data_IF_255469498610
#
_entry.id   IF_255469498610
#
_cell.length_a   1.000
_cell.length_b   1.000
_cell.length_c   1.000
_cell.angle_alpha   90.00
_cell.angle_beta   90.00
_cell.angle_gamma   90.00
#
_symmetry.space_group_name_H-M   'P 1'
#
loop_
_entity.id
_entity.type
_entity.pdbx_description
1 polymer ?
#
# COMPACT_ATOMS: atom_id res chain seq x y z
N UNK A 1 27.95 39.54 8.31
CA UNK A 1 27.84 38.55 7.82
C UNK A 1 27.93 36.80 8.19
N UNK A 2 27.26 36.52 8.72
CA UNK A 2 27.57 35.15 9.65
C UNK A 2 26.23 34.70 9.85
N UNK A 3 24.98 34.69 10.25
CA UNK A 3 24.15 34.11 10.76
C UNK A 3 22.91 33.78 10.46
N UNK A 4 23.02 32.63 9.38
CA UNK A 4 21.72 31.96 9.12
C UNK A 4 22.47 30.28 8.08
N UNK A 5 22.75 29.61 9.35
CA UNK A 5 22.61 28.28 8.45
C UNK A 5 22.68 27.68 9.95
N UNK A 6 22.63 27.32 11.23
CA UNK A 6 22.29 26.83 11.88
C UNK A 6 21.17 26.83 13.00
N UNK A 7 19.80 25.83 12.20
CA UNK A 7 18.46 25.79 12.92
C UNK A 7 18.37 24.74 12.37
N UNK A 8 18.62 23.75 12.67
CA UNK A 8 18.67 22.80 13.76
C UNK A 8 17.56 22.17 13.71
N UNK A 9 17.65 20.51 13.61
CA UNK A 9 16.67 19.41 13.56
C UNK A 9 16.88 19.08 14.86
N UNK A 10 16.56 20.07 16.45
CA UNK A 10 16.41 19.49 17.35
C UNK A 10 14.92 19.23 17.40
N UNK A 11 14.71 17.62 18.20
CA UNK A 11 13.69 16.94 18.69
C UNK A 11 13.29 18.18 19.36
N UNK A 12 11.78 18.56 19.09
CA UNK A 12 10.32 18.64 19.74
C UNK A 12 10.41 17.85 20.55
N UNK A 13 11.17 17.31 21.50
CA UNK A 13 10.17 16.80 22.99
C UNK A 13 9.44 17.87 23.50
N UNK A 14 8.55 18.31 22.41
CA UNK A 14 7.53 19.20 23.48
C UNK A 14 7.25 18.34 24.26
N UNK A 15 6.73 18.70 25.85
CA UNK A 15 6.05 17.87 26.87
C UNK A 15 4.74 17.24 26.00
N UNK A 16 4.08 16.07 26.10
CA UNK A 16 3.53 15.87 25.82
C UNK A 16 2.37 16.20 26.31
N UNK A 17 0.83 17.47 26.16
CA UNK A 17 0.20 17.96 26.77
C UNK A 17 -0.52 17.21 27.51
N UNK A 18 -1.29 17.15 29.06
CA UNK A 18 -1.76 16.18 29.77
C UNK A 18 -2.62 15.79 28.57
N UNK A 19 -3.02 14.92 28.19
CA UNK A 19 -4.00 13.87 27.64
C UNK A 19 -5.43 14.21 28.11
N UNK A 20 -5.91 15.21 27.65
CA UNK A 20 -7.39 15.67 27.97
C UNK A 20 -8.04 13.92 27.67
N UNK A 21 -8.68 13.37 28.86
CA UNK A 21 -9.52 12.28 28.81
C UNK A 21 -10.50 11.83 28.52
N UNK A 22 -10.51 13.32 27.01
CA UNK A 22 -11.90 13.05 26.50
C UNK A 22 -12.42 12.45 25.28
N UNK A 23 -13.72 11.74 25.12
CA UNK A 23 -13.83 10.87 24.49
C UNK A 23 -14.58 11.20 22.93
N UNK A 24 -13.43 10.13 22.23
CA UNK A 24 -13.69 10.02 20.48
C UNK A 24 -15.28 10.07 20.62
N UNK A 25 -15.87 10.72 19.60
CA UNK A 25 -15.70 11.82 18.82
C UNK A 25 -16.00 13.34 20.02
N UNK A 26 -15.48 14.26 19.64
CA UNK A 26 -15.32 15.12 20.12
C UNK A 26 -16.39 16.18 19.59
N UNK A 27 -17.18 17.08 20.45
CA UNK A 27 -18.95 17.93 20.09
C UNK A 27 -18.92 18.24 18.82
N UNK A 28 -18.04 18.93 17.89
CA UNK A 28 -18.11 19.49 16.57
C UNK A 28 -17.74 18.06 15.77
N UNK A 29 -16.57 17.62 16.01
CA UNK A 29 -17.11 16.26 14.81
C UNK A 29 -18.03 15.17 14.99
N UNK A 30 -18.68 15.16 16.20
CA UNK A 30 -19.88 14.52 16.38
C UNK A 30 -21.45 15.01 15.85
N UNK A 31 -21.12 16.25 15.77
CA UNK A 31 -22.25 17.14 14.38
C UNK A 31 -22.04 16.91 13.64
N UNK A 32 -20.34 17.67 13.19
CA UNK A 32 -20.54 17.06 11.67
C UNK A 32 -20.53 15.45 10.68
N UNK A 33 -19.93 14.76 11.77
CA UNK A 33 -20.39 13.32 11.20
C UNK A 33 -22.00 12.86 11.46
N UNK A 34 -22.68 13.46 12.26
CA UNK A 34 -24.18 13.75 11.97
C UNK A 34 -24.77 14.46 10.58
N UNK A 35 -24.57 15.29 10.49
CA UNK A 35 -24.59 15.91 9.49
C UNK A 35 -24.30 15.10 8.20
N UNK A 36 -23.42 14.66 7.60
CA UNK A 36 -22.71 13.76 6.93
C UNK A 36 -23.75 12.65 6.68
N UNK A 37 -24.41 12.12 7.80
CA UNK A 37 -24.86 10.99 7.59
C UNK A 37 -26.32 11.10 7.17
N UNK A 38 -26.51 12.70 6.88
CA UNK A 38 -27.57 13.01 6.45
C UNK A 38 -27.61 12.78 4.67
N UNK A 39 -26.34 12.47 4.04
CA UNK A 39 -26.19 12.78 2.56
C UNK A 39 -25.88 11.43 1.92
N UNK A 40 -25.33 10.38 3.44
CA UNK A 40 -24.19 9.47 2.65
C UNK A 40 -24.09 8.54 4.09
N UNK A 41 -24.08 7.02 3.77
CA UNK A 41 -24.06 5.82 4.72
C UNK A 41 -22.29 5.79 4.50
N UNK A 42 -21.49 6.18 5.84
CA UNK A 42 -19.80 5.97 6.08
C UNK A 42 -19.71 5.63 7.31
N UNK A 43 -18.34 4.76 6.69
CA UNK A 43 -17.39 4.13 8.21
C UNK A 43 -16.71 5.56 8.23
N UNK A 44 -16.68 5.80 9.53
CA UNK A 44 -16.34 6.93 9.77
C UNK A 44 -15.21 6.35 10.92
N UNK A 45 -13.87 7.11 11.08
CA UNK A 45 -12.96 6.99 12.11
C UNK A 45 -14.10 8.13 13.03
N UNK A 46 -13.56 8.50 14.77
CA UNK A 46 -14.48 8.86 15.17
C UNK A 46 -14.18 10.43 15.93
N UNK A 47 -13.41 10.66 14.64
CA UNK A 47 -13.39 12.24 14.17
C UNK A 47 -13.00 12.87 13.17
N UNK A 48 -12.98 14.18 13.32
CA UNK A 48 -12.66 15.08 11.78
C UNK A 48 -11.78 15.80 11.70
N UNK A 49 -10.65 15.54 10.65
CA UNK A 49 -9.65 16.03 10.35
C UNK A 49 -9.64 17.96 9.87
N UNK A 50 -8.75 18.01 10.76
CA UNK A 50 -8.30 19.55 10.31
C UNK A 50 -7.32 19.99 10.08
N UNK A 51 -7.15 19.69 8.39
CA UNK A 51 -6.09 19.60 7.95
C UNK A 51 -4.80 20.96 8.49
N UNK A 52 -4.99 21.90 8.21
CA UNK A 52 -4.57 22.86 8.75
C UNK A 52 -3.56 22.59 10.12
N UNK A 53 -3.79 21.82 10.78
CA UNK A 53 -2.97 21.88 12.36
C UNK A 53 -2.82 19.81 12.36
N UNK A 54 -2.66 20.02 11.08
CA UNK A 54 -2.07 18.40 10.61
C UNK A 54 -0.52 18.65 10.55
N UNK A 55 0.25 18.05 11.31
CA UNK A 55 2.13 17.97 11.14
C UNK A 55 2.53 16.80 11.04
N UNK A 56 3.66 16.46 10.28
CA UNK A 56 4.50 15.30 10.09
C UNK A 56 3.79 13.88 10.68
N UNK A 57 4.06 13.21 11.72
CA UNK A 57 3.22 12.03 11.75
C UNK A 57 1.51 12.35 12.80
N UNK A 58 1.29 13.49 13.06
CA UNK A 58 0.18 13.90 13.87
C UNK A 58 -0.91 14.51 12.83
N UNK A 59 -2.05 13.82 13.17
CA UNK A 59 -3.54 14.61 12.41
C UNK A 59 -4.07 15.57 13.58
N UNK A 60 -4.35 16.63 13.05
CA UNK A 60 -4.59 17.83 13.55
C UNK A 60 -6.65 17.39 13.49
N UNK A 61 -7.25 17.51 14.49
CA UNK A 61 -8.79 17.32 14.85
C UNK A 61 -9.66 18.64 14.98
N UNK A 62 -10.48 19.19 14.62
CA UNK A 62 -12.09 20.00 14.31
C UNK A 62 -11.70 20.51 15.78
N UNK A 63 -12.14 19.48 17.02
CA UNK A 63 -11.84 19.75 18.30
C UNK A 63 -10.48 20.17 19.16
N UNK A 64 -9.60 20.18 18.42
CA UNK A 64 -8.25 20.97 18.81
C UNK A 64 -7.75 20.03 19.24
N UNK A 65 -8.15 18.47 19.14
CA UNK A 65 -7.22 17.22 19.78
C UNK A 65 -6.30 16.83 18.43
N UNK A 66 -5.07 16.24 18.65
CA UNK A 66 -3.95 15.41 17.70
C UNK A 66 -3.94 14.01 17.77
N UNK A 67 -3.52 13.37 17.23
CA UNK A 67 -3.91 11.84 16.96
C UNK A 67 -2.42 11.22 16.54
N UNK A 68 -1.74 10.61 16.80
CA UNK A 68 -0.59 10.02 16.67
C UNK A 68 -0.96 9.00 15.22
N UNK A 69 -1.06 9.16 14.36
CA UNK A 69 -0.91 8.83 13.01
C UNK A 69 -0.44 7.23 12.21
N UNK A 70 -0.10 6.34 12.94
CA UNK A 70 0.32 4.85 12.32
C UNK A 70 -0.22 4.71 11.25
N UNK A 71 -1.74 5.00 11.22
CA UNK A 71 -2.66 4.06 9.93
C UNK A 71 -2.04 4.86 8.35
N UNK A 72 -1.63 6.05 8.05
CA UNK A 72 -1.00 6.69 7.12
C UNK A 72 -1.77 7.29 5.92
N UNK A 73 -3.16 7.02 6.50
CA UNK A 73 -4.03 7.45 5.48
C UNK A 73 -4.09 5.90 4.62
N UNK A 74 -4.30 4.75 5.57
CA UNK A 74 -4.37 3.61 4.77
C UNK A 74 -2.87 3.03 3.78
N UNK A 75 -1.78 3.93 3.83
CA UNK A 75 -0.70 3.95 3.23
C UNK A 75 -0.24 4.38 2.14
N UNK A 76 -1.35 5.92 2.17
CA UNK A 76 -1.27 6.58 1.22
C UNK A 76 -0.37 8.28 0.83
N UNK A 77 -0.23 7.97 2.46
CA UNK A 77 0.71 9.32 2.73
C UNK A 77 2.25 8.77 2.47
N UNK A 78 2.57 9.71 1.76
CA UNK A 78 4.39 9.18 1.42
C UNK A 78 4.92 9.89 2.11
N UNK A 79 4.80 11.15 2.70
CA UNK A 79 5.40 11.96 3.24
C UNK A 79 5.31 12.67 4.70
N UNK A 80 5.84 13.11 5.53
CA UNK A 80 4.59 13.93 6.67
C UNK A 80 3.45 14.93 6.12
N UNK A 81 2.29 15.06 6.98
CA UNK A 81 1.72 16.20 7.21
C UNK A 81 2.11 17.56 7.21
N UNK A 82 1.52 18.72 6.37
CA UNK A 82 2.12 20.07 5.66
C UNK A 82 3.94 20.01 6.26
N UNK A 83 4.40 18.96 5.26
CA UNK A 83 5.89 19.31 5.07
C UNK A 83 6.26 20.95 4.29
N UNK A 84 7.14 21.42 5.15
CA UNK A 84 7.84 23.14 4.47
C UNK A 84 7.79 22.85 3.43
N UNK A 85 8.36 21.74 2.80
CA UNK A 85 8.67 21.50 1.15
C UNK A 85 7.61 21.48 0.17
N UNK A 86 6.19 21.41 0.82
CA UNK A 86 4.67 21.58 0.29
C UNK A 86 4.56 22.54 0.00
N UNK A 87 5.51 23.93 0.77
CA UNK A 87 4.45 25.70 0.49
C UNK A 87 5.59 26.28 0.08
N UNK A 88 6.75 25.73 -1.05
CA UNK A 88 7.51 26.11 -2.06
C UNK A 88 6.65 26.86 -3.03
N UNK A 89 6.94 28.49 -3.19
CA UNK A 89 5.91 29.36 -3.69
C UNK A 89 5.61 29.12 -5.47
N UNK A 90 6.39 28.31 -6.00
CA UNK A 90 6.41 27.89 -7.27
C UNK A 90 5.87 26.63 -7.03
N UNK A 91 6.16 25.81 -6.19
CA UNK A 91 5.06 24.57 -6.32
C UNK A 91 3.69 24.78 -6.04
N UNK A 92 3.41 26.05 -4.85
CA UNK A 92 1.80 26.22 -4.55
C UNK A 92 1.31 26.61 -5.83
N UNK A 93 2.11 27.80 -6.39
CA UNK A 93 0.96 28.15 -8.05
C UNK A 93 1.05 27.35 -9.13
N UNK A 94 2.10 26.08 -9.29
CA UNK A 94 1.70 24.84 -9.90
C UNK A 94 1.00 24.30 -9.95
N UNK A 95 0.66 23.33 -8.06
CA UNK A 95 -0.49 23.50 -7.89
C UNK A 95 -2.18 24.09 -8.05
N UNK A 96 -1.99 25.31 -7.90
CA UNK A 96 -3.30 26.37 -7.96
C UNK A 96 -3.82 25.81 -9.35
N UNK A 97 -2.65 26.16 -10.40
CA UNK A 97 -2.72 26.01 -11.90
C UNK A 97 -3.12 24.03 -12.02
N UNK A 98 -2.55 23.44 -11.77
CA UNK A 98 -3.30 21.77 -12.09
C UNK A 98 -4.38 21.72 -11.24
N UNK A 99 -4.73 22.50 -10.27
CA UNK A 99 -6.12 22.51 -9.47
C UNK A 99 -7.47 23.17 -10.42
N UNK A 100 -7.22 24.03 -10.70
CA UNK A 100 -8.40 24.64 -11.22
C UNK A 100 -8.67 24.33 -13.21
N UNK A 101 -7.56 23.47 -13.55
CA UNK A 101 -7.48 23.22 -14.94
C UNK A 101 -7.29 21.24 -15.43
N UNK A 102 -8.68 21.15 -14.70
CA UNK A 102 -9.12 19.67 -14.80
C UNK A 102 -8.64 19.10 -16.39
N UNK A 103 -7.42 18.66 -16.71
CA UNK A 103 -7.17 18.15 -17.97
C UNK A 103 -7.31 17.30 -18.05
N UNK A 104 -7.89 16.71 -19.11
CA UNK A 104 -7.85 14.93 -19.38
C UNK A 104 -6.48 14.78 -20.10
N UNK A 105 -5.70 14.28 -19.27
CA UNK A 105 -4.14 14.01 -19.73
C UNK A 105 -3.89 13.31 -20.51
N UNK A 106 -4.87 11.97 -21.12
CA UNK A 106 -4.48 11.06 -22.00
C UNK A 106 -4.25 12.08 -23.47
N UNK A 107 -5.05 12.79 -23.52
CA UNK A 107 -5.43 13.23 -24.76
C UNK A 107 -4.35 14.75 -25.02
N UNK A 108 -4.83 15.44 -23.56
CA UNK A 108 -3.90 17.15 -23.48
C UNK A 108 -2.73 16.73 -22.87
N UNK A 109 -1.71 16.71 -23.56
CA UNK A 109 -0.35 16.81 -22.98
C UNK A 109 -0.38 18.20 -22.24
N UNK A 110 0.52 18.46 -20.79
CA UNK A 110 0.86 19.72 -20.23
C UNK A 110 1.98 19.39 -20.09
N UNK A 111 2.96 20.38 -19.25
CA UNK A 111 4.43 20.10 -19.21
C UNK A 111 4.36 19.48 -17.61
N UNK A 112 3.63 19.55 -17.03
CA UNK A 112 3.21 19.07 -15.47
C UNK A 112 2.79 17.32 -15.89
N UNK A 113 1.91 17.40 -16.50
CA UNK A 113 1.98 15.58 -16.84
C UNK A 113 3.09 14.72 -17.52
N UNK A 114 3.65 15.39 -18.33
CA UNK A 114 5.03 15.27 -19.02
C UNK A 114 5.98 15.01 -17.34
N UNK A 115 6.38 15.89 -16.84
CA UNK A 115 6.86 15.94 -15.47
C UNK A 115 6.68 14.92 -14.92
N UNK A 116 5.27 14.56 -14.35
CA UNK A 116 5.10 13.13 -13.73
C UNK A 116 5.46 11.93 -14.48
N UNK A 117 5.26 11.64 -15.50
CA UNK A 117 5.93 10.32 -16.60
C UNK A 117 7.10 10.48 -16.53
N UNK A 118 8.06 11.41 -17.09
CA UNK A 118 9.85 11.11 -16.42
C UNK A 118 10.28 11.01 -14.91
N UNK A 119 9.32 11.27 -14.04
CA UNK A 119 9.48 11.18 -12.67
C UNK A 119 8.87 9.78 -12.52
N UNK A 120 8.31 9.40 -12.85
CA UNK A 120 7.54 7.49 -12.60
C UNK A 120 8.54 6.55 -13.13
N UNK A 121 8.87 7.13 -14.76
CA UNK A 121 9.59 6.59 -15.54
C UNK A 121 11.09 5.90 -15.11
N UNK A 122 11.76 6.97 -14.23
CA UNK A 122 12.83 7.10 -13.59
C UNK A 122 13.14 6.39 -12.62
N UNK A 123 11.65 6.27 -11.58
CA UNK A 123 11.95 5.43 -10.58
C UNK A 123 11.26 3.73 -10.64
N UNK A 124 11.33 3.47 -12.08
CA UNK A 124 10.34 2.45 -12.55
C UNK A 124 11.11 1.14 -11.51
N UNK A 125 10.65 -0.02 -11.52
CA UNK A 125 10.93 -1.37 -10.78
C UNK A 125 12.28 -1.25 -11.71
N UNK A 126 13.37 -1.39 -10.67
CA UNK A 126 14.69 -1.86 -11.44
C UNK A 126 14.77 -3.51 -12.38
N UNK A 127 14.01 -4.03 -11.74
CA UNK A 127 13.79 -5.77 -12.52
C UNK A 127 12.86 -5.60 -13.89
N UNK A 128 12.22 -4.84 -14.05
CA UNK A 128 11.70 -4.51 -15.65
C UNK A 128 12.15 -3.42 -15.89
N UNK A 129 13.51 -2.97 -15.93
CA UNK A 129 13.98 -1.57 -16.88
C UNK A 129 14.35 -2.21 -18.23
N UNK A 130 14.03 -1.86 -18.96
CA UNK A 130 14.65 -2.40 -20.26
C UNK A 130 13.95 -0.49 -21.85
N UNK A 131 14.65 -0.79 -22.79
CA UNK A 131 14.16 0.57 -23.73
C UNK A 131 12.44 0.20 -24.18
N UNK A 132 11.81 -1.00 -23.43
CA UNK A 132 10.59 -0.96 -24.45
C UNK A 132 9.40 -0.57 -23.18
N UNK A 133 9.74 -0.85 -21.43
CA UNK A 133 9.18 -0.60 -20.76
C UNK A 133 8.29 0.91 -21.01
N UNK A 134 6.86 0.29 -20.49
CA UNK A 134 5.72 1.30 -20.86
C UNK A 134 5.26 1.87 -19.41
N UNK A 135 4.46 2.68 -19.23
CA UNK A 135 4.23 3.47 -18.45
C UNK A 135 2.58 3.56 -18.85
N UNK A 136 1.67 3.84 -17.87
CA UNK A 136 0.28 4.39 -18.00
C UNK A 136 -0.05 4.89 -17.08
N UNK A 137 -1.17 5.92 -16.87
CA UNK A 137 -1.66 6.54 -15.29
C UNK A 137 -3.20 6.56 -15.38
N UNK A 138 -3.97 6.20 -14.28
CA UNK A 138 -5.19 5.61 -14.24
C UNK A 138 -5.66 6.41 -12.65
N UNK A 139 -7.01 6.41 -12.65
CA UNK A 139 -7.38 7.01 -11.46
C UNK A 139 -6.92 6.65 -10.17
N UNK A 140 -7.01 5.50 -10.09
CA UNK A 140 -7.30 4.61 -8.92
C UNK A 140 -6.56 3.19 -8.55
N UNK A 141 -5.93 2.79 -7.41
CA UNK A 141 -5.24 1.25 -7.74
C UNK A 141 -6.22 0.53 -8.32
N UNK A 142 -8.05 0.26 -7.88
CA UNK A 142 -8.20 -0.31 -8.68
C UNK A 142 -8.22 -0.61 -10.09
N UNK A 143 -8.43 0.73 -10.96
CA UNK A 143 -8.06 1.18 -12.10
C UNK A 143 -6.78 0.44 -12.62
N UNK A 144 -5.72 0.93 -11.96
CA UNK A 144 -4.51 -0.10 -12.10
C UNK A 144 -4.25 -1.32 -12.42
N UNK A 145 -4.95 -2.13 -11.03
CA UNK A 145 -4.87 -3.53 -11.33
C UNK A 145 -5.94 -3.93 -12.28
N UNK A 146 -6.98 -3.59 -12.27
CA UNK A 146 -7.96 -4.00 -13.47
C UNK A 146 -7.21 -3.49 -14.84
N UNK A 147 -6.29 -2.57 -15.16
CA UNK A 147 -5.59 -2.33 -16.14
C UNK A 147 -4.26 -3.41 -16.37
N UNK A 148 -3.71 -3.78 -15.21
CA UNK A 148 -2.76 -5.03 -15.12
C UNK A 148 -3.61 -5.90 -16.03
N UNK A 149 -4.76 -6.62 -15.48
CA UNK A 149 -5.54 -7.93 -15.85
C UNK A 149 -5.44 -7.71 -17.15
N UNK A 150 -5.97 -6.41 -17.66
CA UNK A 150 -6.39 -6.04 -19.43
C UNK A 150 -5.32 -6.90 -20.03
N UNK A 151 -3.95 -5.97 -19.73
CA UNK A 151 -2.65 -6.16 -20.30
C UNK A 151 -2.28 -7.23 -20.22
N UNK A 152 -2.01 -7.93 -19.47
CA UNK A 152 -1.93 -9.71 -19.28
C UNK A 152 -2.93 -10.47 -19.72
N UNK A 153 -4.25 -10.13 -19.92
CA UNK A 153 -4.86 -10.98 -21.03
C UNK A 153 -4.83 -10.60 -22.58
N UNK A 154 -4.23 -9.35 -22.87
CA UNK A 154 -3.60 -9.35 -24.11
C UNK A 154 -2.90 -9.66 -24.85
N UNK A 155 -1.35 -9.81 -23.82
CA UNK A 155 -0.25 -10.76 -24.09
C UNK A 155 -1.06 -11.95 -24.45
N UNK A 156 -1.72 -12.56 -22.88
CA UNK A 156 -2.24 -14.13 -23.25
C UNK A 156 -3.01 -14.07 -24.83
N UNK A 157 -3.55 -13.65 -24.81
CA UNK A 157 -4.54 -13.77 -26.48
C UNK A 157 -3.47 -13.70 -27.57
N UNK A 158 -2.39 -12.84 -27.46
CA UNK A 158 -1.30 -12.56 -28.49
C UNK A 158 -0.55 -13.35 -28.71
N UNK A 159 0.04 -14.57 -27.62
CA UNK A 159 0.69 -15.54 -27.59
C UNK A 159 -0.27 -16.20 -28.38
N UNK A 160 -0.88 -16.73 -28.10
CA UNK A 160 -2.42 -17.51 -28.80
C UNK A 160 -2.62 -17.12 -30.23
N UNK A 161 -1.96 -16.18 -30.74
CA UNK A 161 -2.22 -15.84 -32.46
C UNK A 161 -3.21 -14.90 -32.81
N UNK A 162 -3.57 -13.43 -31.67
CA UNK A 162 -4.32 -12.33 -31.54
C UNK A 162 -5.57 -12.69 -31.94
N UNK A 163 -6.40 -13.79 -32.22
CA UNK A 163 -7.66 -13.95 -32.76
C UNK A 163 -8.52 -14.16 -31.68
N UNK A 164 -9.16 -13.07 -31.40
CA UNK A 164 -9.76 -12.88 -29.82
C UNK A 164 -11.25 -13.72 -30.18
N UNK A 165 -11.55 -14.00 -30.87
CA UNK A 165 -13.03 -14.41 -31.45
C UNK A 165 -13.51 -15.78 -30.61
N UNK A 166 -13.30 -16.30 -29.92
CA UNK A 166 -13.50 -17.86 -29.54
C UNK A 166 -12.70 -18.26 -28.70
N UNK A 167 -11.56 -17.77 -27.90
CA UNK A 167 -10.87 -17.67 -26.82
C UNK A 167 -11.83 -17.57 -25.30
N UNK A 168 -11.84 -18.61 -24.76
CA UNK A 168 -12.64 -18.76 -22.94
C UNK A 168 -11.72 -17.65 -22.71
N UNK A 169 -12.41 -16.76 -22.02
CA UNK A 169 -11.41 -15.66 -21.03
C UNK A 169 -10.51 -16.72 -20.10
N UNK A 170 -9.68 -15.78 -20.44
CA UNK A 170 -8.21 -16.40 -19.15
C UNK A 170 -8.55 -15.93 -17.58
N UNK A 171 -8.18 -17.15 -17.08
CA UNK A 171 -8.21 -17.77 -15.81
C UNK A 171 -7.39 -16.59 -15.28
N UNK A 172 -6.97 -16.07 -13.67
CA UNK A 172 -6.29 -15.39 -12.92
C UNK A 172 -6.44 -16.38 -12.15
N UNK A 173 -5.12 -16.69 -11.59
CA UNK A 173 -4.48 -17.09 -10.37
C UNK A 173 -4.13 -16.32 -9.50
N UNK A 174 -4.51 -15.80 -8.10
CA UNK A 174 -4.52 -15.26 -6.75
C UNK A 174 -4.71 -16.05 -5.79
N UNK A 175 -3.77 -15.14 -4.32
CA UNK A 175 -4.04 -15.81 -3.56
C UNK A 175 -5.12 -15.11 -2.10
N UNK A 176 -5.21 -16.22 -1.28
CA UNK A 176 -6.49 -16.08 -0.21
C UNK A 176 -5.75 -14.58 0.38
N UNK A 177 -6.87 -14.07 0.99
CA UNK A 177 -6.76 -12.89 1.74
C UNK A 177 -6.13 -11.45 1.18
N UNK A 178 -6.13 -11.81 -0.56
CA UNK A 178 -5.35 -10.71 -1.53
C UNK A 178 -6.52 -9.51 -1.38
N UNK A 179 -5.79 -8.01 -1.26
CA UNK A 179 -6.88 -7.24 -1.29
C UNK A 179 -5.93 -6.43 -2.84
N UNK A 180 -7.10 -6.28 -4.12
CA UNK A 180 -6.54 -6.02 -5.41
C UNK A 180 -7.62 -4.72 -5.79
N UNK A 181 -8.93 -4.59 -5.32
CA UNK A 181 -9.93 -3.44 -5.46
C UNK A 181 -11.40 -3.88 -5.19
N UNK A 182 -12.25 -2.75 -4.95
CA UNK A 182 -13.15 -3.05 -5.47
C UNK A 182 -14.65 -3.05 -5.87
N UNK A 183 -13.78 -3.01 -7.45
CA UNK A 183 -14.38 -2.39 -8.38
C UNK A 183 -14.53 -4.13 -9.45
N UNK A 184 -15.57 -4.57 -9.69
CA UNK A 184 -16.57 -5.82 -10.30
C UNK A 184 -15.49 -6.90 -10.52
N UNK A 185 -14.51 -6.45 -11.63
CA UNK A 185 -13.12 -6.94 -11.96
C UNK A 185 -12.34 -7.40 -10.68
N UNK A 186 -11.51 -6.68 -10.37
CA UNK A 186 -10.61 -6.42 -9.13
C UNK A 186 -11.47 -7.15 -8.09
N UNK A 187 -12.28 -7.30 -7.84
CA UNK A 187 -12.75 -7.62 -6.34
C UNK A 187 -13.26 -9.53 -6.94
N UNK A 188 -12.87 -9.93 -8.23
CA UNK A 188 -13.03 -11.29 -8.33
C UNK A 188 -11.70 -12.55 -8.37
N UNK A 189 -11.07 -11.05 -7.66
CA UNK A 189 -9.71 -11.06 -7.43
C UNK A 189 -9.21 -11.13 -5.99
N UNK A 190 -9.97 -10.74 -5.43
CA UNK A 190 -9.53 -10.09 -3.88
C UNK A 190 -10.76 -10.96 -3.13
N UNK A 191 -10.21 -11.52 -1.93
CA UNK A 191 -10.58 -12.10 -0.97
C UNK A 191 -10.33 -11.31 0.45
N UNK A 192 -11.00 -10.25 0.60
CA UNK A 192 -11.66 -9.68 2.05
C UNK A 192 -11.86 -10.73 2.70
N UNK A 193 -11.51 -10.42 4.31
CA UNK A 193 -12.37 -10.60 5.73
C UNK A 193 -13.70 -10.29 6.05
N UNK A 194 -13.36 -8.42 4.99
CA UNK A 194 -14.51 -8.06 5.59
C UNK A 194 -16.17 -8.35 4.82
N UNK A 195 -16.99 -9.50 5.35
CA UNK A 195 -18.10 -9.48 4.48
C UNK A 195 -19.06 -9.17 3.40
N UNK A 196 -19.06 -7.44 4.03
CA UNK A 196 -20.04 -6.51 3.20
C UNK A 196 -19.18 -6.12 2.17
N UNK A 197 -17.93 -6.04 2.17
CA UNK A 197 -16.98 -5.93 0.93
C UNK A 197 -17.20 -6.44 -0.60
N UNK A 198 -17.46 -7.53 -0.06
CA UNK A 198 -17.60 -9.32 -0.83
C UNK A 198 -18.86 -9.51 -1.51
N UNK A 199 -20.01 -9.53 -0.21
CA UNK A 199 -20.68 -9.82 0.07
C UNK A 199 -22.05 -10.50 -1.52
N UNK A 200 -22.53 -9.79 -2.26
CA UNK A 200 -22.84 -10.01 -3.33
C UNK A 200 -22.34 -10.04 -4.61
N UNK A 201 -20.80 -10.19 -5.02
CA UNK A 201 -20.17 -9.59 -5.60
C UNK A 201 -19.08 -10.13 -6.29
N UNK A 202 -18.19 -11.01 -5.67
CA UNK A 202 -17.33 -12.19 -5.30
C UNK A 202 -17.94 -13.43 -5.81
N UNK A 203 -17.13 -14.09 -6.82
CA UNK A 203 -17.39 -15.09 -7.75
C UNK A 203 -18.33 -14.55 -8.72
N UNK A 204 -18.35 -13.11 -9.26
CA UNK A 204 -19.28 -12.96 -10.44
C UNK A 204 -18.61 -12.85 -11.45
N UNK A 205 -17.42 -13.06 -11.21
CA UNK A 205 -16.72 -13.99 -12.66
C UNK A 205 -15.63 -15.24 -12.50
N UNK A 206 -16.57 -16.44 -12.79
CA UNK A 206 -16.42 -17.80 -12.43
C UNK A 206 -15.07 -18.14 -13.52
N UNK A 207 -13.79 -19.03 -12.59
CA UNK A 207 -13.00 -19.99 -13.21
C UNK A 207 -11.55 -19.47 -13.20
N UNK A 208 -11.33 -18.25 -12.04
CA UNK A 208 -9.97 -17.71 -11.43
C UNK A 208 -9.49 -18.92 -10.16
N UNK A 209 -8.55 -18.69 -10.62
CA UNK A 209 -8.03 -19.99 -9.13
C UNK A 209 -7.41 -19.60 -8.15
N UNK A 210 -7.94 -19.93 -6.63
CA UNK A 210 -7.26 -19.64 -5.75
C UNK A 210 -6.19 -20.17 -5.30
N UNK A 211 -5.06 -19.70 -4.59
CA UNK A 211 -4.15 -20.63 -3.51
C UNK A 211 -4.02 -19.93 -2.44
N UNK A 212 -3.59 -20.69 -1.37
CA UNK A 212 -3.09 -20.35 -0.62
C UNK A 212 -2.20 -18.98 -0.24
N UNK A 213 -1.91 -18.28 0.33
CA UNK A 213 -0.55 -17.49 0.72
C UNK A 213 0.20 -17.75 1.54
N UNK A 214 1.53 -18.10 1.37
CA UNK A 214 2.53 -18.67 2.14
C UNK A 214 3.17 -17.83 3.40
N UNK A 215 2.00 -16.80 3.95
CA UNK A 215 2.93 -16.61 5.22
C UNK A 215 3.73 -16.89 5.66
N UNK A 216 4.81 -15.95 6.50
CA UNK A 216 5.62 -16.15 7.79
C UNK A 216 5.00 -16.11 8.70
N UNK A 217 4.94 -16.78 9.50
CA UNK A 217 4.88 -16.92 11.07
C UNK A 217 5.94 -16.97 11.76
N UNK A 218 6.32 -16.31 12.67
CA UNK A 218 7.52 -15.75 12.93
C UNK A 218 7.87 -16.59 14.75
N UNK A 219 6.53 -16.95 14.94
CA UNK A 219 6.35 -17.92 16.11
C UNK A 219 6.86 -19.58 15.83
N UNK A 220 6.47 -19.56 14.67
CA UNK A 220 6.95 -21.44 13.85
C UNK A 220 8.18 -21.39 13.51
N UNK A 221 8.44 -22.51 13.53
CA UNK A 221 9.91 -22.97 13.01
C UNK A 221 10.15 -22.24 11.87
N UNK A 222 11.54 -22.27 11.65
CA UNK A 222 11.76 -22.16 10.06
C UNK A 222 11.15 -23.04 8.75
N UNK A 223 11.43 -24.66 9.28
CA UNK A 223 11.37 -25.41 8.87
C UNK A 223 9.53 -25.40 8.31
N UNK A 224 8.85 -25.05 9.44
CA UNK A 224 7.21 -25.59 9.22
C UNK A 224 7.21 -24.23 8.03
N UNK A 225 7.22 -23.21 7.99
CA UNK A 225 7.44 -22.20 7.15
C UNK A 225 7.79 -22.18 5.88
N UNK A 226 9.17 -22.90 5.74
CA UNK A 226 9.05 -23.18 4.12
C UNK A 226 8.66 -24.78 3.98
N UNK A 227 8.21 -25.52 4.94
CA UNK A 227 7.01 -26.77 4.41
C UNK A 227 5.67 -26.00 3.91
N UNK A 228 5.01 -25.06 4.31
CA UNK A 228 4.13 -23.82 3.76
C UNK A 228 4.48 -23.58 2.56
N UNK A 229 5.54 -22.78 2.61
CA UNK A 229 6.13 -22.18 0.83
C UNK A 229 6.39 -23.22 -0.08
N UNK A 230 6.33 -24.49 0.27
CA UNK A 230 6.62 -25.57 -0.85
C UNK A 230 4.80 -26.58 -0.75
N UNK A 231 4.16 -26.46 -0.41
CA UNK A 231 3.03 -27.17 -0.52
C UNK A 231 1.98 -25.93 -1.32
N UNK A 232 2.64 -24.71 -1.00
CA UNK A 232 1.91 -23.62 -2.11
C UNK A 232 2.28 -23.62 -3.52
N UNK A 233 3.54 -23.69 -3.48
CA UNK A 233 4.32 -23.91 -4.74
C UNK A 233 4.02 -25.15 -5.44
N UNK A 234 3.71 -26.23 -4.83
CA UNK A 234 3.41 -27.56 -5.74
C UNK A 234 1.85 -27.54 -5.91
N UNK A 235 1.11 -27.04 -5.15
CA UNK A 235 -0.82 -26.83 -5.30
C UNK A 235 -0.79 -25.57 -6.83
N UNK A 236 0.43 -24.86 -6.56
CA UNK A 236 0.21 -23.78 -7.62
C UNK A 236 0.79 -24.17 -9.31
N UNK A 237 1.95 -25.33 -9.50
CA UNK A 237 2.36 -26.19 -10.54
C UNK A 237 1.23 -27.06 -10.91
N UNK A 238 1.09 -27.23 -9.94
CA UNK A 238 -0.27 -28.49 -10.08
C UNK A 238 -1.48 -27.46 -11.10
N UNK A 239 -1.76 -26.87 -10.63
CA UNK A 239 -2.99 -25.73 -10.93
C UNK A 239 -2.36 -25.72 -12.70
N UNK A 240 -1.41 -24.59 -12.77
CA UNK A 240 -0.64 -24.25 -13.70
C UNK A 240 -0.95 -25.33 -15.15
N UNK A 241 -0.52 -26.66 -14.77
CA UNK A 241 -0.26 -27.88 -15.44
C UNK A 241 -2.10 -28.46 -15.91
N UNK A 242 -2.86 -27.83 -14.91
CA UNK A 242 -3.96 -28.71 -14.97
C UNK A 242 -5.10 -27.80 -15.89
N UNK A 243 -4.65 -26.24 -16.20
CA UNK A 243 -5.46 -25.80 -16.50
C UNK A 243 -3.99 -25.20 -17.39
N UNK A 244 -3.30 -25.62 -18.22
CA UNK A 244 -2.50 -25.54 -19.10
C UNK A 244 -3.40 -24.86 -20.26
N UNK A 245 -2.97 -23.77 -20.72
CA UNK A 245 -3.49 -22.64 -21.96
C UNK A 245 -4.57 -21.80 -21.31
N UNK A 246 -5.13 -22.25 -20.25
CA UNK A 246 -6.24 -21.03 -19.99
C UNK A 246 -5.61 -20.45 -19.04
N UNK A 247 -4.53 -20.08 -18.57
CA UNK A 247 -4.43 -19.46 -17.15
C UNK A 247 -3.54 -17.51 -17.68
N UNK A 248 -4.54 -16.94 -17.97
CA UNK A 248 -3.64 -15.81 -18.40
C UNK A 248 -2.94 -14.91 -17.93
N UNK A 249 -2.54 -15.17 -16.60
CA UNK A 249 -1.62 -14.29 -15.76
C UNK A 249 -1.80 -14.98 -13.72
N UNK A 250 -0.83 -14.74 -13.09
CA UNK A 250 -0.84 -14.64 -11.89
C UNK A 250 -0.96 -13.57 -11.04
N UNK A 251 -1.84 -13.21 -9.95
CA UNK A 251 -1.60 -11.55 -9.48
C UNK A 251 -1.64 -11.99 -8.26
N UNK A 252 -0.18 -11.24 -7.57
CA UNK A 252 0.16 -11.36 -6.17
C UNK A 252 0.65 -9.86 -5.72
N UNK A 253 0.40 -9.80 -4.48
CA UNK A 253 0.77 -8.63 -3.26
C UNK A 253 2.29 -9.08 -3.01
N UNK A 254 3.35 -8.50 -2.80
CA UNK A 254 4.75 -8.86 -2.41
C UNK A 254 4.32 -8.89 -0.85
N UNK A 255 3.47 -7.85 -0.27
CA UNK A 255 3.20 -7.92 1.49
C UNK A 255 1.54 -7.68 1.12
N UNK A 256 0.68 -9.01 1.38
CA UNK A 256 -0.86 -8.48 1.60
C UNK A 256 -1.03 -7.49 2.90
N UNK A 257 -1.67 -6.72 2.40
CA UNK A 257 -1.32 -5.37 3.36
C UNK A 257 -2.78 -5.87 4.29
N UNK A 258 -3.87 -5.98 3.24
CA UNK A 258 -5.37 -5.90 3.87
C UNK A 258 -5.95 -7.49 4.50
N UNK A 259 -5.11 -8.12 4.35
CA UNK A 259 -5.24 -9.58 4.51
C UNK A 259 -4.40 -10.11 5.89
N UNK A 260 -3.91 -9.23 6.70
CA UNK A 260 -2.66 -9.51 7.99
C UNK A 260 -1.71 -8.75 7.83
N UNK A 261 -1.59 -8.09 7.14
CA UNK A 261 -0.28 -7.61 6.96
C UNK A 261 0.86 -9.18 6.37
N UNK A 262 0.76 -9.84 5.63
CA UNK A 262 1.15 -11.30 5.18
C UNK A 262 2.22 -10.66 4.50
N UNK A 263 3.74 -11.81 5.09
CA UNK A 263 4.62 -11.77 4.40
C UNK A 263 4.92 -12.96 3.94
N UNK A 264 5.79 -12.97 2.55
CA UNK A 264 6.07 -14.81 2.45
C UNK A 264 8.06 -14.34 2.36
N UNK A 265 8.24 -15.59 2.30
CA UNK A 265 10.04 -15.44 1.92
C UNK A 265 10.48 -15.15 0.62
N UNK A 266 10.92 -14.46 0.31
CA UNK A 266 11.62 -14.10 -1.32
C UNK A 266 12.33 -15.01 -1.86
N UNK A 267 12.43 -16.58 -1.60
CA UNK A 267 12.34 -17.66 -2.01
C UNK A 267 11.05 -17.94 -2.92
N UNK A 268 9.61 -17.68 -2.04
CA UNK A 268 8.39 -18.02 -3.01
C UNK A 268 8.15 -17.54 -4.10
N UNK A 269 8.80 -15.92 -4.07
CA UNK A 269 8.09 -14.96 -5.15
C UNK A 269 9.28 -15.44 -6.44
N UNK A 270 10.56 -16.07 -6.68
CA UNK A 270 11.67 -15.95 -7.03
C UNK A 270 11.34 -17.86 -7.75
N UNK A 271 10.78 -18.73 -7.34
CA UNK A 271 10.23 -20.17 -7.41
C UNK A 271 8.79 -19.65 -8.09
N UNK A 272 8.01 -18.88 -7.73
CA UNK A 272 6.53 -18.21 -8.14
C UNK A 272 6.74 -17.71 -9.71
N UNK A 273 8.48 -16.76 -9.77
CA UNK A 273 8.36 -16.43 -11.01
C UNK A 273 9.21 -17.19 -12.30
N UNK A 274 9.75 -18.66 -11.44
CA UNK A 274 10.24 -19.85 -12.22
C UNK A 274 9.27 -20.40 -12.60
N UNK A 275 8.15 -21.03 -11.90
CA UNK A 275 6.72 -21.27 -12.08
C UNK A 275 6.24 -20.64 -13.21
N UNK A 276 5.78 -19.23 -13.41
CA UNK A 276 4.80 -18.49 -14.31
C UNK A 276 5.98 -18.95 -15.61
N UNK A 277 7.22 -18.94 -15.73
CA UNK A 277 8.43 -18.99 -17.09
C UNK A 277 7.86 -20.10 -17.17
N UNK A 278 8.22 -21.41 -16.51
CA UNK A 278 7.99 -22.89 -17.11
C UNK A 278 6.78 -22.82 -17.47
N UNK A 279 5.52 -22.50 -17.33
CA UNK A 279 4.19 -22.95 -17.49
C UNK A 279 3.77 -21.50 -18.08
N UNK A 280 4.75 -20.42 -18.80
CA UNK A 280 4.59 -19.61 -19.71
C UNK A 280 3.15 -18.98 -19.59
N UNK A 281 3.03 -18.78 -18.26
CA UNK A 281 2.03 -17.48 -17.68
C UNK A 281 2.59 -16.21 -17.47
N UNK A 282 1.72 -15.29 -17.20
CA UNK A 282 2.10 -13.94 -17.26
C UNK A 282 2.03 -13.25 -15.38
N UNK A 283 2.85 -12.70 -15.41
CA UNK A 283 3.32 -12.25 -13.77
C UNK A 283 2.91 -10.95 -13.19
N UNK A 284 2.16 -10.54 -12.86
CA UNK A 284 2.08 -9.26 -12.10
C UNK A 284 1.59 -9.15 -10.73
N UNK A 285 2.26 -7.88 -10.40
CA UNK A 285 2.56 -7.86 -8.91
C UNK A 285 1.90 -6.47 -8.37
N UNK A 286 1.14 -6.62 -7.39
CA UNK A 286 0.30 -5.50 -6.92
C UNK A 286 0.94 -4.56 -6.32
N UNK A 287 1.74 -3.61 -6.37
CA UNK A 287 2.42 -2.85 -5.08
C UNK A 287 1.41 -1.66 -4.79
N UNK A 288 0.72 -1.49 -5.24
CA UNK A 288 -0.44 -0.32 -4.45
C UNK A 288 -0.12 0.36 -3.20
N UNK A 289 -0.21 -0.92 -2.29
CA UNK A 289 0.38 -0.31 -0.79
C UNK A 289 2.28 0.07 -0.55
N UNK A 290 2.75 -1.29 -1.38
CA UNK A 290 3.89 -1.53 -1.34
C UNK A 290 5.51 -0.57 -1.55
N UNK A 291 4.66 0.02 -3.04
CA UNK A 291 5.37 1.32 -3.46
C UNK A 291 5.58 2.42 -2.76
N UNK A 292 6.55 3.11 -3.13
CA UNK A 292 6.59 4.48 -2.77
C UNK A 292 7.90 4.84 -1.12
N UNK A 293 8.41 3.83 -1.03
CA UNK A 293 9.78 3.57 0.10
C UNK A 293 10.10 2.84 1.16
N UNK A 294 8.53 2.51 1.74
CA UNK A 294 8.30 2.06 3.08
C UNK A 294 9.17 1.47 3.51
N UNK A 295 9.62 0.47 2.66
CA UNK A 295 10.28 -0.68 2.56
C UNK A 295 11.65 -0.99 2.16
N UNK A 296 11.87 0.27 2.25
CA UNK A 296 13.45 0.59 2.11
C UNK A 296 13.88 0.76 0.72
N UNK A 297 13.12 0.29 -0.28
CA UNK A 297 13.18 0.57 -1.54
C UNK A 297 11.82 1.14 -1.96
N UNK A 298 12.16 1.72 -3.83
CA UNK A 298 10.71 2.45 -4.35
C UNK A 298 9.66 1.57 -4.54
N UNK A 299 10.34 -0.20 -4.71
CA UNK A 299 9.36 -0.88 -4.98
C UNK A 299 9.80 -1.94 -4.42
N UNK A 300 8.94 -2.81 -3.69
CA UNK A 300 9.11 -4.07 -3.04
C UNK A 300 9.99 -5.69 -3.58
N UNK A 301 9.41 -4.79 -5.26
CA UNK A 301 9.60 -6.25 -5.87
C UNK A 301 11.01 -6.29 -6.34
N UNK A 302 12.08 -5.10 -6.37
CA UNK A 302 13.41 -4.93 -6.49
C UNK A 302 14.20 -5.58 -5.23
N UNK A 303 13.10 -6.05 -4.53
CA UNK A 303 14.12 -6.40 -3.35
C UNK A 303 14.12 -8.43 -3.08
N UNK A 304 13.06 -8.21 -4.17
CA UNK A 304 12.63 -10.33 -4.25
C UNK A 304 13.58 -10.84 -4.97
N UNK A 305 14.85 -10.32 -5.89
CA UNK A 305 15.58 -10.74 -6.66
C UNK A 305 14.90 -11.94 -7.79
N UNK A 306 14.26 -11.51 -8.31
CA UNK A 306 13.25 -12.16 -9.40
C UNK A 306 14.51 -12.82 -10.63
N UNK A 307 14.42 -14.31 -10.73
CA UNK A 307 14.85 -15.07 -11.63
C UNK A 307 14.50 -14.13 -13.09
N UNK A 308 12.92 -14.05 -13.03
CA UNK A 308 12.52 -13.80 -14.47
C UNK A 308 11.92 -12.51 -13.51
N UNK A 309 11.92 -11.26 -14.83
CA UNK A 309 11.01 -10.00 -14.28
C UNK A 309 9.28 -10.67 -14.61
N UNK A 310 8.44 -9.64 -13.56
CA UNK A 310 6.90 -9.35 -13.91
C UNK A 310 6.99 -9.44 -15.51
N UNK A 311 5.60 -9.32 -15.92
CA UNK A 311 5.15 -8.53 -16.88
C UNK A 311 4.70 -7.33 -16.50
N UNK A 312 4.18 -6.91 -15.57
CA UNK A 312 3.30 -5.91 -15.06
C UNK A 312 3.16 -5.61 -13.37
N UNK A 313 3.40 -4.17 -13.24
CA UNK A 313 3.84 -4.15 -11.75
C UNK A 313 2.49 -3.04 -11.39
N UNK A 314 1.41 -2.94 -10.62
CA UNK A 314 0.57 -1.88 -10.52
C UNK A 314 0.77 -0.99 -9.06
N UNK A 315 0.54 0.01 -9.31
CA UNK A 315 0.59 1.33 -7.82
C UNK A 315 0.01 1.73 -7.86
N UNK A 316 -0.55 2.34 -6.96
CA UNK A 316 -0.99 3.72 -6.59
C UNK A 316 -1.35 4.73 -5.22
N UNK A 317 -1.80 5.02 -4.77
CA UNK A 317 -1.43 5.54 -3.01
C UNK A 317 -0.84 6.86 -3.14
N UNK A 318 0.19 6.26 -2.62
CA UNK A 318 1.60 7.57 -2.41
C UNK A 318 2.08 8.29 -3.82
N UNK A 319 1.39 7.18 -5.01
CA UNK A 319 1.85 7.78 -6.24
C UNK A 319 1.02 9.02 -6.82
N UNK A 320 0.11 8.94 -5.98
CA UNK A 320 -1.23 10.37 -6.21
C UNK A 320 -1.93 9.55 -7.66
N UNK A 321 -1.97 9.02 -8.02
CA UNK A 321 -2.54 8.34 -9.31
C UNK A 321 -2.22 6.77 -9.26
N UNK A 322 -3.72 6.25 -10.31
CA UNK A 322 -3.09 4.19 -10.62
C UNK A 322 -2.36 4.49 -11.39
N UNK A 323 -1.32 3.94 -11.29
CA UNK A 323 0.13 3.46 -12.38
C UNK A 323 0.34 2.11 -12.70
N UNK A 324 0.70 1.55 -14.09
CA UNK A 324 1.12 0.53 -15.09
C UNK A 324 2.49 0.37 -15.15
N UNK A 325 3.30 -0.10 -14.98
CA UNK A 325 4.37 -0.44 -15.74
C UNK A 325 4.16 -2.05 -16.43
N UNK A 326 4.34 -1.86 -17.58
CA UNK A 326 4.40 -2.85 -18.66
C UNK A 326 5.53 -3.33 -18.95
N UNK A 327 6.24 -4.54 -19.19
CA UNK A 327 7.47 -5.09 -19.39
C UNK A 327 7.50 -4.37 -20.92
N UNK A 328 6.91 -4.45 -21.81
CA UNK A 328 6.95 -4.59 -22.95
C UNK A 328 5.49 -3.59 -23.63
N UNK A 329 5.31 -2.35 -24.76
CA UNK A 329 3.97 -1.92 -25.13
C UNK A 329 3.20 -2.90 -25.21
N UNK A 330 1.99 -2.27 -25.06
CA UNK A 330 0.51 -2.90 -25.56
C UNK A 330 0.66 -2.35 -27.63
N UNK A 331 0.34 -3.65 -28.10
CA UNK A 331 0.22 -3.30 -29.70
C UNK A 331 -0.85 -2.42 -29.94
N UNK A 332 -1.83 -2.55 -29.07
CA UNK A 332 -3.17 -1.47 -29.47
C UNK A 332 -3.01 -0.32 -28.69
N UNK A 333 -2.86 0.85 -28.76
CA UNK A 333 -3.59 2.13 -28.61
C UNK A 333 -4.92 2.30 -28.25
N UNK A 334 -5.37 3.27 -27.04
CA UNK A 334 -6.81 3.02 -26.18
C UNK A 334 -7.25 1.85 -25.52
N UNK A 335 -6.72 0.69 -25.80
CA UNK A 335 -7.08 -0.12 -24.83
C UNK A 335 -7.49 0.10 -23.26
N UNK A 336 -6.08 0.73 -22.52
CA UNK A 336 -5.56 1.21 -21.20
C UNK A 336 -6.85 2.40 -21.20
N UNK A 337 -7.10 2.97 -22.02
CA UNK A 337 -7.58 4.59 -22.01
C UNK A 337 -8.47 5.03 -20.97
N UNK A 338 -8.55 6.15 -20.53
CA UNK A 338 -9.46 6.56 -19.37
C UNK A 338 -9.62 8.29 -19.42
N UNK A 339 -10.71 8.81 -19.52
CA UNK A 339 -11.00 10.62 -19.88
C UNK A 339 -9.71 11.25 -18.83
N UNK A 340 -9.64 10.43 -17.33
CA UNK A 340 -8.74 12.01 -16.72
C UNK A 340 -7.19 11.44 -16.81
N UNK A 341 -7.08 9.66 -17.06
CA UNK A 341 -5.57 9.26 -17.21
C UNK A 341 -4.62 9.55 -15.63
N UNK A 342 -5.89 10.03 -14.42
CA UNK A 342 -5.57 10.65 -13.42
C UNK A 342 -5.29 11.71 -12.74
N UNK A 343 -5.67 12.65 -11.93
CA UNK A 343 -5.64 13.32 -11.13
C UNK A 343 -4.54 14.80 -11.68
N UNK A 344 -4.50 15.54 -12.71
CA UNK A 344 -2.96 16.07 -12.36
C UNK A 344 -2.62 17.27 -11.14
N UNK A 345 -3.82 17.54 -10.13
CA UNK A 345 -3.33 18.11 -9.49
C UNK A 345 -2.47 17.31 -8.70
N UNK A 346 -2.79 16.08 -8.35
CA UNK A 346 -2.30 14.47 -8.13
C UNK A 346 -0.19 14.07 -8.32
N UNK A 347 -0.59 14.51 -9.77
CA UNK A 347 0.72 14.60 -10.13
C UNK A 347 1.56 15.52 -9.54
N UNK A 348 1.18 16.92 -9.98
CA UNK A 348 2.31 17.87 -9.51
C UNK A 348 2.71 17.46 -8.04
N UNK A 349 1.44 17.17 -7.22
CA UNK A 349 2.13 16.94 -5.60
C UNK A 349 2.95 15.84 -5.60
N UNK A 350 2.69 14.84 -5.99
CA UNK A 350 3.28 13.49 -6.13
C UNK A 350 5.33 13.91 -6.79
N UNK A 351 5.48 14.98 -8.11
CA UNK A 351 6.39 15.27 -8.31
C UNK A 351 7.20 15.84 -7.16
N UNK A 352 6.68 16.85 -6.59
CA UNK A 352 7.05 17.55 -5.23
C UNK A 352 7.30 16.82 -4.36
N UNK A 353 6.60 15.59 -3.86
CA UNK A 353 6.81 14.77 -2.36
C UNK A 353 7.82 14.04 -2.89
N UNK A 354 8.03 13.41 -4.07
CA UNK A 354 9.38 12.83 -4.45
C UNK A 354 10.46 13.43 -4.35
N UNK A 355 10.63 14.83 -5.17
CA UNK A 355 11.77 15.67 -4.74
C UNK A 355 12.41 15.76 -3.30
N UNK A 356 11.11 16.14 -2.72
CA UNK A 356 11.40 16.16 -0.62
C UNK A 356 11.66 14.84 -0.53
N UNK A 357 11.71 13.51 -0.89
CA UNK A 357 12.05 12.46 -0.80
C UNK A 357 13.45 12.14 -1.45
N UNK A 358 13.93 12.24 -2.54
CA UNK A 358 15.49 12.59 -3.08
C UNK A 358 15.88 13.31 -2.42
N UNK A 359 15.89 14.37 -1.75
CA UNK A 359 16.02 15.48 -1.31
C UNK A 359 16.98 15.31 0.41
N UNK A 360 16.11 14.68 0.29
CA UNK A 360 15.92 14.53 2.29
C UNK A 360 16.60 12.67 2.68
N UNK A 361 16.84 11.93 1.54
CA UNK A 361 17.29 10.49 1.51
C UNK A 361 16.56 9.95 2.12
N UNK A 362 14.89 9.82 2.09
CA UNK A 362 13.83 9.11 2.99
C UNK A 362 13.69 7.67 2.68
N UNK A 363 14.02 7.48 1.36
CA UNK A 363 14.09 6.04 1.01
C UNK A 363 15.40 4.91 1.42
N UNK A 364 16.61 5.51 1.53
CA UNK A 364 17.53 5.31 2.56
C UNK A 364 17.66 5.14 3.98
N UNK A 365 16.66 5.70 4.84
CA UNK A 365 17.18 5.56 6.17
C UNK A 365 15.65 4.68 6.40
N UNK A 366 14.76 4.58 5.59
CA UNK A 366 13.46 3.63 5.95
C UNK A 366 13.95 2.40 6.24
N UNK A 367 15.14 1.34 5.73
CA UNK A 367 15.32 0.72 6.19
C UNK A 367 15.94 0.33 7.91
N UNK A 368 16.95 1.41 8.10
CA UNK A 368 17.44 1.10 9.18
C UNK A 368 16.54 1.32 10.46
N UNK A 369 15.27 2.45 10.52
CA UNK A 369 14.24 2.65 11.11
C UNK A 369 13.29 1.86 11.11
N UNK A 370 13.35 1.03 10.23
CA UNK A 370 12.45 -0.16 10.05
C UNK A 370 12.75 -1.08 10.59
N UNK A 371 14.24 -1.45 10.70
CA UNK A 371 14.79 -2.63 11.97
C UNK A 371 14.58 -2.25 13.30
N UNK A 372 15.14 -0.96 13.56
CA UNK A 372 14.58 -0.64 14.90
C UNK A 372 13.11 -0.58 15.33
N UNK A 373 12.15 -0.35 14.54
CA UNK A 373 11.15 -1.08 14.80
C UNK A 373 10.51 -2.13 15.15
N UNK A 374 10.95 -3.23 14.33
CA UNK A 374 10.70 -4.33 14.31
C UNK A 374 11.73 -4.67 15.66
N UNK A 375 12.44 -4.06 15.95
CA UNK A 375 13.13 -4.87 17.26
C UNK A 375 12.52 -4.49 18.23
N UNK A 376 11.89 -3.07 18.74
CA UNK A 376 11.16 -2.63 19.29
C UNK A 376 9.50 -3.46 19.64
N UNK A 377 8.92 -3.82 18.43
CA UNK A 377 7.58 -4.64 18.07
C UNK A 377 8.09 -6.02 18.84
N UNK A 378 9.59 -6.72 18.75
CA UNK A 378 9.66 -8.08 19.14
C UNK A 378 10.06 -8.20 20.83
N UNK A 379 10.67 -6.78 21.10
CA UNK A 379 10.75 -6.68 22.66
C UNK A 379 9.56 -6.44 23.02
N UNK A 380 8.47 -5.96 22.70
CA UNK A 380 7.16 -6.43 23.13
C UNK A 380 6.34 -7.27 22.97
N UNK A 381 6.74 -8.06 22.21
CA UNK A 381 6.13 -9.30 22.15
C UNK A 381 6.89 -10.32 23.42
N UNK A 382 7.99 -10.34 22.90
CA UNK A 382 8.52 -10.73 24.33
C UNK A 382 8.16 -10.61 26.14
N UNK A 383 8.16 -9.00 25.90
CA UNK A 383 7.36 -8.78 27.01
C UNK A 383 5.67 -9.53 27.50
N UNK A 384 5.27 -8.99 26.06
CA UNK A 384 3.34 -9.52 26.39
C UNK A 384 3.08 -10.95 25.19
N UNK A 385 3.88 -12.09 25.78
CA UNK A 385 3.88 -13.43 24.65
C UNK A 385 2.24 -13.93 24.68
N UNK A 386 1.58 -13.39 26.16
CA UNK A 386 -0.17 -13.99 25.97
C UNK A 386 -0.91 -13.55 25.19
N UNK A 387 -0.14 -11.78 24.50
CA UNK A 387 -1.26 -10.79 23.48
C UNK A 387 -0.53 -10.82 22.58
N UNK A 388 0.60 -10.92 22.15
CA UNK A 388 1.49 -10.44 21.15
C UNK A 388 2.22 -11.21 20.49
N UNK A 389 1.95 -11.97 18.87
CA UNK A 389 2.85 -12.70 18.53
C UNK A 389 3.08 -12.32 17.28
N UNK A 390 4.21 -12.87 16.22
CA UNK A 390 4.29 -13.06 15.08
C UNK A 390 4.45 -11.55 14.42
N UNK A 391 5.37 -10.81 14.70
CA UNK A 391 6.25 -9.52 14.27
C UNK A 391 6.76 -9.79 12.91
N UNK A 392 6.26 -9.09 12.10
CA UNK A 392 7.10 -9.42 10.62
C UNK A 392 7.04 -7.88 9.90
N UNK A 393 7.26 -7.93 8.49
CA UNK A 393 7.28 -6.78 7.90
C UNK A 393 8.49 -6.38 7.31
N UNK A 394 9.00 -5.51 6.77
CA UNK A 394 10.07 -5.09 5.67
C UNK A 394 9.95 -3.56 6.02
N UNK A 395 11.20 -3.00 6.04
CA UNK A 395 11.57 -1.60 6.38
C UNK A 395 10.43 -0.72 6.93
N UNK A 396 9.73 0.32 7.24
CA UNK A 396 8.93 0.94 8.10
C UNK A 396 7.50 0.36 7.66
N UNK A 397 7.04 -0.85 7.08
CA UNK A 397 5.86 -1.23 6.89
C UNK A 397 6.18 -2.38 8.02
N UNK A 398 5.94 -2.36 8.99
CA UNK A 398 5.73 -3.53 10.35
C UNK A 398 4.44 -4.13 10.40
N UNK A 399 4.11 -5.09 11.31
CA UNK A 399 3.02 -5.42 11.71
C UNK A 399 2.86 -6.79 12.44
N UNK A 400 2.56 -6.97 13.59
CA UNK A 400 2.10 -8.20 14.53
C UNK A 400 0.60 -8.31 14.67
N UNK A 401 0.61 -9.72 15.53
CA UNK A 401 -0.97 -10.31 15.60
C UNK A 401 -1.11 -10.29 17.04
N UNK A 402 -2.41 -10.14 17.06
CA UNK A 402 -2.06 -10.54 18.42
C UNK A 402 -3.58 -11.87 18.63
N UNK A 403 -3.56 -12.61 20.14
CA UNK A 403 -4.24 -13.87 20.09
C UNK A 403 -5.31 -14.21 19.64
N UNK A 404 -5.89 -13.00 19.31
CA UNK A 404 -7.48 -13.31 18.89
C UNK A 404 -7.82 -11.62 18.25
N UNK A 405 -9.34 -11.61 17.44
CA UNK A 405 -9.93 -10.70 16.86
C UNK A 405 -10.59 -9.82 17.85
N UNK A 406 -10.76 -10.13 19.15
CA UNK A 406 -11.59 -9.07 20.05
C UNK A 406 -10.27 -8.30 21.10
N UNK A 407 -9.11 -9.49 21.02
CA UNK A 407 -8.17 -8.18 22.01
C UNK A 407 -7.47 -7.53 20.50
N UNK A 408 -7.42 -7.82 19.31
CA UNK A 408 -6.92 -6.72 18.48
C UNK A 408 -8.15 -5.58 18.29
N UNK A 409 -9.35 -5.78 18.27
CA UNK A 409 -10.09 -4.73 18.33
C UNK A 409 -10.49 -3.73 19.71
N UNK A 410 -10.33 -4.22 21.02
CA UNK A 410 -9.52 -3.64 21.99
C UNK A 410 -8.44 -2.75 22.19
N UNK A 411 -7.32 -3.43 21.36
CA UNK A 411 -6.33 -2.66 21.09
C UNK A 411 -6.68 -1.27 20.60
N UNK A 412 -7.14 -1.53 19.48
CA UNK A 412 -7.45 -0.12 18.58
C UNK A 412 -8.11 0.56 19.39
N UNK A 413 -9.24 0.23 19.48
CA UNK A 413 -10.38 1.02 20.74
C UNK A 413 -9.30 1.70 21.89
N UNK A 414 -8.70 1.21 22.78
CA UNK A 414 -7.35 1.77 23.72
C UNK A 414 -7.17 2.60 23.46
N UNK A 415 -6.07 2.09 22.47
CA UNK A 415 -5.06 3.63 21.56
C UNK A 415 -5.65 4.44 21.26
N UNK A 416 -6.68 4.33 20.32
CA UNK A 416 -7.60 5.14 20.16
C UNK A 416 -7.38 6.63 21.14
N UNK A 417 -8.67 5.92 21.58
CA UNK A 417 -9.52 6.26 23.29
C UNK A 417 -8.50 7.16 23.87
N UNK A 418 -7.63 5.94 24.73
CA UNK A 418 -7.09 6.19 25.87
C UNK A 418 -5.62 6.96 25.98
N UNK A 419 -4.75 6.82 24.18
CA UNK A 419 -3.54 7.06 23.94
C UNK A 419 -3.41 8.20 23.11
N UNK A 420 -4.48 8.54 22.21
CA UNK A 420 -5.09 9.55 20.86
C UNK A 420 -3.92 8.71 19.91
N UNK A 421 -3.92 7.14 19.77
CA UNK A 421 -3.16 6.72 18.62
C UNK A 421 -3.68 5.75 17.85
N UNK A 422 -3.63 6.19 16.39
CA UNK A 422 -4.13 5.48 15.50
C UNK A 422 -3.86 4.44 15.13
N UNK A 423 -4.17 2.85 14.94
CA UNK A 423 -4.00 1.92 14.78
C UNK A 423 -4.72 1.09 13.39
N UNK A 424 -4.10 0.77 12.42
CA UNK A 424 -5.04 -0.21 11.58
C UNK A 424 -4.82 -1.84 11.68
N UNK A 425 -6.12 -2.36 12.16
CA UNK A 425 -6.27 -3.78 12.21
C UNK A 425 -6.24 -4.06 10.61
N UNK A 426 -5.70 -5.31 10.31
CA UNK A 426 -5.66 -6.22 9.07
C UNK A 426 -5.90 -7.95 9.43
N UNK A 427 -6.71 -8.32 8.04
CA UNK A 427 -6.84 -9.42 8.68
C UNK A 427 -7.89 -9.74 9.84
N UNK A 428 -7.90 -11.17 10.37
CA UNK A 428 -8.80 -11.49 12.17
C UNK A 428 -7.84 -11.09 13.08
N UNK A 429 -6.51 -10.76 13.41
CA UNK A 429 -5.94 -10.73 14.71
C UNK A 429 -5.09 -9.80 14.45
N UNK A 430 -4.39 -8.54 13.08
CA UNK A 430 -2.83 -8.20 13.01
C UNK A 430 -3.35 -7.10 13.02
N UNK A 431 -2.46 -6.18 13.44
CA UNK A 431 -2.50 -4.74 13.36
C UNK A 431 -0.95 -4.87 12.42
N UNK A 432 -1.33 -3.60 11.79
CA UNK A 432 -0.27 -3.12 10.19
C UNK A 432 -0.14 -1.73 10.86
N UNK A 433 1.50 -1.46 10.59
CA UNK A 433 1.68 -0.05 10.86
C UNK A 433 2.00 0.49 9.21
N UNK A 434 1.68 1.81 9.09
CA UNK A 434 1.90 2.47 8.14
C UNK A 434 2.13 3.66 7.58
N UNK A 435 3.20 3.81 8.79
CA UNK A 435 3.83 5.61 8.73
C UNK A 435 4.56 5.96 7.47
N UNK A 436 4.53 7.60 7.45
CA UNK A 436 5.00 8.02 6.31
C UNK A 436 6.50 7.86 6.42
N UNK A 437 6.96 8.38 5.26
CA UNK A 437 8.81 7.72 4.93
C UNK A 437 9.57 9.36 6.37
N UNK A 438 8.37 10.60 6.40
CA UNK A 438 9.31 11.36 7.22
C UNK A 438 9.25 11.08 8.74
N UNK A 439 8.86 9.69 9.57
CA UNK A 439 8.91 9.08 10.61
C UNK A 439 10.40 9.36 10.99
N UNK A 440 10.46 9.69 12.46
CA UNK A 440 12.07 9.91 12.87
C UNK A 440 12.21 9.09 13.81
N UNK A 441 13.30 8.30 14.97
CA UNK A 441 13.61 7.67 15.57
C UNK A 441 12.30 8.02 16.86
N UNK A 442 12.21 9.38 17.49
CA UNK A 442 11.27 10.06 17.94
C UNK A 442 9.73 9.45 18.09
N UNK A 443 9.62 9.47 16.89
CA UNK A 443 7.96 8.17 16.45
C UNK A 443 7.84 7.33 17.12
N UNK A 444 9.17 6.40 16.58
CA UNK A 444 9.13 5.02 16.92
C UNK A 444 8.84 4.71 18.59
N UNK A 445 10.18 5.44 19.23
CA UNK A 445 10.34 5.35 20.51
C UNK A 445 9.30 5.53 21.34
N UNK A 446 7.97 6.40 20.84
CA UNK A 446 6.71 7.09 21.19
C UNK A 446 5.63 5.86 20.64
N UNK A 447 5.57 5.57 19.94
CA UNK A 447 4.96 4.45 19.47
C UNK A 447 5.17 3.22 20.31
N UNK A 448 5.96 2.65 20.63
CA UNK A 448 6.60 1.56 20.95
C UNK A 448 6.11 1.84 23.19
N UNK A 449 6.20 2.98 23.38
CA UNK A 449 5.96 3.23 24.77
C UNK A 449 4.08 3.75 24.78
N UNK A 450 3.47 3.74 23.85
CA UNK A 450 1.97 3.85 24.12
C UNK A 450 1.68 2.69 23.34
N UNK A 451 2.19 1.44 22.76
CA UNK A 451 1.74 0.23 22.62
C UNK A 451 2.20 -0.69 23.92
N UNK A 452 2.93 -0.44 24.58
CA UNK A 452 3.32 -1.11 25.91
C UNK A 452 2.11 -0.44 27.24
N UNK A 453 1.88 0.45 26.89
CA UNK A 453 0.75 1.55 27.63
C UNK A 453 -0.46 0.70 27.71
N UNK A 454 -0.81 0.64 26.24
CA UNK A 454 -2.04 0.28 25.98
C UNK A 454 -2.29 -1.68 25.93
N UNK A 455 -0.98 -2.56 25.68
CA UNK A 455 -1.06 -3.77 26.02
C UNK A 455 -1.29 -3.88 27.63
N UNK A 456 -0.71 -3.39 28.25
CA UNK A 456 -1.00 -3.47 29.88
C UNK A 456 -2.59 -3.02 30.12
N UNK A 457 -3.50 -2.98 29.40
CA UNK A 457 -4.81 -2.61 30.02
C UNK A 457 -6.01 -3.29 29.22
N UNK A 458 -4.77 -4.44 28.71
CA UNK A 458 -5.31 -5.38 27.52
C UNK A 458 -5.94 -6.85 28.48
#
# INVERSE_FOLDING_TARGET
MDRAAKNGLESSAKEIPALNRDVFPGPVSAAMMEELGRYVIADLYPFVVDLARCEGMWLGTVDGRRIFDWAGYYASKLIGHNHPGLYEPEYVQRLVRAANNKTPNPDFLTAECLEYYRTIHRIAPRCMRNPKLEVYTVNSGAEAVENMMKYLINLFHLRRGGKSASAQPGRFLYFQQAFHGRTIFALNVTETLDPVATKDFHGFIPGNLQVPFPGVNTSESPEKNRSRTREVLETVDWLLTRFAGEVAGIIVEPIQGAGGHRVAEPEFFQDLSRLAHKHQVFLGFDEVQTAGGPTGEIFMVDQLDLPYPPQAVATAKKFGVGVIYMLHPMEDKGVLDSTWGGGLVDMVRFVQEMKIVEREGLVAVARTKGERLAAGLRGLAERHPELVFNVRGQGLYQGFSLTNSALRLRLEEVALQEEALLLMGAGVDSIRLRPNLSTMDGDIDLLLELLERCLRRL
#
